data_IF_218820516726
#
_entry.id   IF_218820516726
#
_cell.length_a   1.000
_cell.length_b   1.000
_cell.length_c   1.000
_cell.angle_alpha   90.00
_cell.angle_beta   90.00
_cell.angle_gamma   90.00
#
_symmetry.space_group_name_H-M   'P 1'
#
loop_
_entity.id
_entity.type
_entity.pdbx_description
1 polymer ?
#
# COMPACT_ATOMS: atom_id res chain seq x y z
N UNK A 1 3.19 32.18 -17.25
CA UNK A 1 3.30 31.96 -18.39
C UNK A 1 3.15 30.35 -18.15
N UNK A 2 2.49 29.58 -18.94
CA UNK A 2 2.60 28.43 -19.26
C UNK A 2 3.11 28.27 -20.56
N UNK A 3 4.73 27.24 -20.06
CA UNK A 3 5.49 26.60 -20.91
C UNK A 3 4.29 26.16 -21.81
N UNK A 4 5.04 26.05 -23.33
CA UNK A 4 4.63 25.09 -24.36
C UNK A 4 4.39 23.52 -24.05
N UNK A 5 3.43 22.88 -24.12
CA UNK A 5 3.36 21.86 -24.24
C UNK A 5 3.91 20.88 -25.09
N UNK A 6 5.19 19.99 -24.54
CA UNK A 6 5.35 19.25 -26.11
C UNK A 6 4.86 18.43 -26.49
N UNK A 7 4.54 18.72 -27.89
CA UNK A 7 3.13 18.14 -28.48
C UNK A 7 3.89 16.38 -28.57
N UNK A 8 4.97 16.43 -28.58
CA UNK A 8 5.76 15.16 -28.80
C UNK A 8 5.09 13.89 -27.48
N UNK A 9 4.68 14.56 -26.21
CA UNK A 9 4.54 13.56 -24.90
C UNK A 9 3.57 13.08 -24.95
N UNK A 10 3.27 12.09 -25.05
CA UNK A 10 2.05 11.60 -24.96
C UNK A 10 1.48 10.79 -23.10
N UNK A 11 0.13 11.49 -23.18
CA UNK A 11 0.01 11.15 -20.94
C UNK A 11 -0.55 9.70 -21.04
N UNK A 12 -0.50 8.89 -20.19
CA UNK A 12 -1.29 7.53 -20.24
C UNK A 12 -1.83 7.87 -18.09
N UNK A 13 -2.98 6.99 -18.40
CA UNK A 13 -3.60 7.22 -16.49
C UNK A 13 -3.27 5.60 -16.02
N UNK A 14 -3.05 5.77 -15.13
CA UNK A 14 -2.77 4.40 -13.87
C UNK A 14 -3.30 4.86 -12.28
N UNK A 15 -2.93 3.52 -11.71
CA UNK A 15 -2.51 4.15 -10.13
C UNK A 15 -1.79 3.72 -9.54
N UNK A 16 -1.45 3.85 -8.35
CA UNK A 16 -0.18 3.75 -7.39
C UNK A 16 -0.50 2.34 -7.17
N UNK A 17 0.69 1.26 -7.27
CA UNK A 17 0.28 0.26 -6.91
C UNK A 17 1.12 -0.20 -5.38
N UNK A 18 1.73 0.85 -4.69
CA UNK A 18 2.11 0.52 -3.78
C UNK A 18 1.00 0.50 -2.45
N UNK A 19 1.65 -0.38 -1.37
CA UNK A 19 0.70 -0.84 -0.60
C UNK A 19 0.14 0.42 0.56
N UNK A 20 -0.42 1.02 0.34
CA UNK A 20 -1.24 1.94 0.50
C UNK A 20 -2.84 2.59 0.53
N UNK A 21 -3.36 2.80 1.57
CA UNK A 21 -5.39 3.29 0.99
C UNK A 21 -5.47 3.57 -0.04
N UNK A 22 -4.73 4.45 -0.20
CA UNK A 22 -4.79 5.90 -1.03
C UNK A 22 -5.46 5.77 -2.78
N UNK A 23 -4.62 4.80 -3.11
CA UNK A 23 -4.70 4.71 -4.61
C UNK A 23 -4.72 5.68 -5.62
N UNK A 24 -3.53 6.46 -5.44
CA UNK A 24 -3.03 8.13 -6.25
C UNK A 24 -4.02 7.54 -7.29
N UNK A 25 -4.23 8.18 -8.31
CA UNK A 25 -4.70 8.58 -9.62
C UNK A 25 -3.41 8.90 -10.32
N UNK A 26 -2.60 8.36 -11.32
CA UNK A 26 -1.32 8.88 -11.88
C UNK A 26 -1.12 9.27 -13.01
N UNK A 27 -0.13 10.06 -13.90
CA UNK A 27 -0.26 10.61 -15.23
C UNK A 27 1.15 9.93 -15.26
N UNK A 28 0.86 9.35 -16.36
CA UNK A 28 2.87 8.81 -17.06
C UNK A 28 2.78 9.53 -18.03
N UNK A 29 3.91 10.18 -18.67
CA UNK A 29 4.61 11.58 -19.54
C UNK A 29 5.09 10.32 -20.24
N UNK A 30 4.91 9.93 -21.64
CA UNK A 30 6.14 8.99 -22.35
C UNK A 30 6.34 10.01 -23.46
N UNK A 31 7.28 9.70 -23.70
CA UNK A 31 8.07 10.37 -25.29
C UNK A 31 9.33 9.17 -25.65
N UNK A 32 9.40 9.33 -27.23
CA UNK A 32 9.77 8.46 -28.21
C UNK A 32 9.94 6.98 -26.98
N UNK A 33 9.03 6.19 -26.84
CA UNK A 33 8.66 5.12 -26.13
C UNK A 33 9.37 5.17 -24.57
N UNK A 34 9.87 5.94 -24.26
CA UNK A 34 10.68 6.59 -22.94
C UNK A 34 9.93 7.05 -21.63
N UNK A 35 8.88 6.03 -20.24
CA UNK A 35 8.52 7.28 -19.63
C UNK A 35 9.51 8.13 -18.68
N UNK A 36 9.13 9.35 -19.32
CA UNK A 36 10.42 10.43 -18.94
C UNK A 36 9.48 11.31 -17.62
N UNK A 37 8.05 11.10 -16.99
CA UNK A 37 7.62 11.66 -15.73
C UNK A 37 6.72 10.64 -14.78
N UNK A 38 6.18 11.05 -14.11
CA UNK A 38 5.27 10.59 -13.31
C UNK A 38 4.71 11.30 -12.38
N UNK A 39 3.25 11.82 -13.02
CA UNK A 39 2.94 13.18 -11.65
C UNK A 39 1.53 12.35 -11.38
N UNK A 40 0.76 13.48 -10.18
CA UNK A 40 -0.80 13.09 -9.92
C UNK A 40 -1.49 13.95 -11.31
N UNK A 41 -2.46 12.71 -10.86
CA UNK A 41 -3.91 13.85 -11.81
C UNK A 41 -4.41 14.99 -10.72
N UNK A 42 -4.54 15.76 -11.69
CA UNK A 42 -5.35 16.95 -10.94
C UNK A 42 -6.73 16.85 -10.58
N UNK A 43 -7.50 16.25 -11.64
CA UNK A 43 -8.63 16.10 -11.56
C UNK A 43 -8.87 15.00 -10.53
N UNK A 44 -8.38 14.53 -10.01
CA UNK A 44 -8.68 13.08 -9.02
C UNK A 44 -9.64 13.89 -7.86
N UNK A 45 -10.16 13.60 -7.30
CA UNK A 45 -11.05 14.40 -6.38
C UNK A 45 -9.99 14.18 -4.85
N UNK A 46 -9.66 12.83 -4.32
CA UNK A 46 -9.10 12.82 -3.31
C UNK A 46 -7.78 13.22 -2.99
N UNK A 47 -6.99 12.98 -4.22
CA UNK A 47 -5.33 12.90 -4.84
C UNK A 47 -5.25 13.97 -4.77
N UNK A 48 -5.85 15.18 -5.77
CA UNK A 48 -6.02 16.66 -6.27
C UNK A 48 -4.66 16.50 -7.16
N UNK A 49 -3.96 15.35 -7.60
CA UNK A 49 -2.66 15.67 -8.16
C UNK A 49 -0.99 15.37 -7.07
N UNK A 50 -1.59 15.50 -5.91
CA UNK A 50 -0.58 15.02 -5.16
C UNK A 50 0.09 13.43 -5.03
N UNK A 51 1.04 13.43 -4.90
CA UNK A 51 1.69 11.94 -4.98
C UNK A 51 2.88 12.08 -3.68
N UNK A 52 2.70 11.19 -2.96
CA UNK A 52 3.90 11.45 -1.45
C UNK A 52 5.02 11.14 -2.28
N UNK A 53 6.23 11.13 -1.03
CA UNK A 53 7.63 11.11 -1.48
C UNK A 53 8.23 10.12 -2.08
N UNK A 54 7.50 8.96 -1.52
CA UNK A 54 8.03 7.50 -2.25
C UNK A 54 7.49 7.26 -3.85
N UNK A 55 6.86 8.18 -4.48
CA UNK A 55 6.65 8.49 -5.92
C UNK A 55 7.45 9.58 -6.91
N UNK A 56 7.58 10.52 -6.11
CA UNK A 56 9.09 11.24 -6.35
C UNK A 56 10.13 10.68 -7.17
N UNK A 57 9.68 11.21 -8.54
CA UNK A 57 11.13 10.66 -9.62
C UNK A 57 10.86 8.67 -10.09
N UNK A 58 9.16 8.30 -9.96
CA UNK A 58 9.41 7.43 -10.35
C UNK A 58 9.54 6.80 -11.50
N UNK A 59 9.37 7.72 -12.71
CA UNK A 59 10.33 7.15 -13.80
C UNK A 59 11.79 6.43 -13.09
N UNK A 60 12.33 7.05 -12.56
CA UNK A 60 14.05 6.83 -12.39
C UNK A 60 13.98 5.07 -11.60
N UNK A 61 12.85 5.14 -10.55
CA UNK A 61 12.81 3.87 -10.24
C UNK A 61 12.26 2.64 -11.20
N UNK A 62 11.32 3.01 -12.61
CA UNK A 62 11.14 2.31 -13.65
C UNK A 62 12.34 1.70 -14.26
N UNK A 63 13.56 2.63 -14.53
CA UNK A 63 14.80 2.61 -14.86
C UNK A 63 16.18 2.20 -13.85
N UNK A 64 15.69 1.63 -13.01
CA UNK A 64 16.73 1.24 -12.03
C UNK A 64 17.67 0.55 -11.97
N UNK A 65 18.80 0.27 -11.83
CA UNK A 65 20.10 -0.77 -12.53
C UNK A 65 19.85 -1.95 -11.78
N UNK A 66 19.55 -1.71 -10.55
CA UNK A 66 18.89 -3.19 -9.96
C UNK A 66 17.60 -3.77 -10.25
N UNK A 67 16.89 -3.37 -11.29
CA UNK A 67 15.46 -3.66 -11.71
C UNK A 67 15.69 -5.25 -12.24
N UNK A 68 15.17 -6.04 -11.41
CA UNK A 68 15.08 -7.44 -12.36
C UNK A 68 14.32 -7.61 -13.81
N UNK A 69 15.10 -8.13 -14.45
CA UNK A 69 14.45 -8.17 -15.31
C UNK A 69 14.62 -9.60 -16.29
N UNK A 70 14.96 -10.29 -15.71
CA UNK A 70 15.22 -11.43 -16.01
C UNK A 70 14.91 -12.84 -14.95
N UNK A 71 14.16 -13.83 -15.33
CA UNK A 71 14.59 -14.85 -14.48
C UNK A 71 15.72 -15.00 -13.75
N UNK A 72 15.73 -15.85 -12.18
CA UNK A 72 17.33 -15.59 -11.28
C UNK A 72 16.94 -16.48 -10.95
N UNK A 73 18.59 -17.87 -10.93
CA UNK A 73 18.62 -19.18 -9.92
C UNK A 73 19.54 -18.78 -8.77
N UNK A 74 19.68 -18.61 -7.69
CA UNK A 74 20.59 -18.77 -6.52
C UNK A 74 21.22 -20.00 -6.48
N UNK A 75 23.00 -20.10 -6.52
CA UNK A 75 23.54 -20.19 -6.75
C UNK A 75 24.49 -20.75 -5.75
N UNK A 76 24.29 -19.89 -4.75
CA UNK A 76 24.96 -20.27 -3.59
C UNK A 76 24.21 -20.08 -2.26
N UNK A 77 24.48 -20.06 -1.07
CA UNK A 77 23.95 -20.43 0.35
C UNK A 77 23.15 -19.05 0.53
N UNK A 78 21.74 -19.39 0.78
CA UNK A 78 20.82 -18.46 1.48
C UNK A 78 21.28 -17.09 1.78
N UNK A 79 21.37 -16.02 1.35
CA UNK A 79 21.88 -14.86 1.86
C UNK A 79 23.33 -13.78 1.19
N UNK A 80 23.70 -14.67 0.60
CA UNK A 80 25.08 -14.58 -0.27
C UNK A 80 24.80 -13.49 -1.63
N UNK A 81 23.50 -13.70 -2.13
CA UNK A 81 23.04 -12.76 -3.18
C UNK A 81 23.77 -13.50 -4.35
N UNK A 82 23.97 -14.60 -4.32
CA UNK A 82 24.94 -15.47 -5.90
C UNK A 82 23.47 -16.03 -6.52
N UNK A 83 23.41 -15.23 -7.91
CA UNK A 83 22.43 -15.48 -8.17
C UNK A 83 22.67 -16.06 -9.88
N UNK A 84 22.64 -16.55 -11.14
CA UNK A 84 22.97 -16.82 -12.15
C UNK A 84 21.22 -16.17 -13.12
N UNK A 85 21.38 -16.14 -14.43
CA UNK A 85 20.22 -15.60 -15.18
C UNK A 85 20.27 -17.19 -15.98
N UNK A 86 18.94 -17.38 -15.87
CA UNK A 86 18.32 -18.34 -16.67
C UNK A 86 17.42 -17.93 -17.38
N UNK A 87 16.95 -19.17 -18.27
CA UNK A 87 15.54 -18.92 -19.12
C UNK A 87 13.88 -19.12 -18.46
N UNK A 88 12.53 -18.46 -18.85
CA UNK A 88 12.04 -18.76 -18.25
C UNK A 88 11.50 -20.42 -17.73
N UNK A 89 12.10 -21.11 -19.64
CA UNK A 89 11.35 -22.26 -19.68
C UNK A 89 12.08 -23.00 -18.10
N UNK A 90 13.57 -22.61 -18.00
CA UNK A 90 14.17 -23.60 -17.22
C UNK A 90 13.89 -23.22 -15.63
N UNK A 91 13.15 -21.92 -15.23
CA UNK A 91 12.45 -21.22 -14.18
C UNK A 91 11.14 -22.08 -13.79
N UNK A 92 10.55 -22.27 -15.06
CA UNK A 92 8.70 -22.72 -14.80
C UNK A 92 9.40 -24.45 -14.00
N UNK A 93 10.11 -24.84 -15.33
CA UNK A 93 10.55 -26.27 -14.64
C UNK A 93 10.79 -26.80 -13.86
N UNK A 94 12.04 -26.07 -13.57
CA UNK A 94 12.57 -26.30 -11.91
C UNK A 94 10.98 -25.85 -10.74
N UNK A 95 10.35 -24.79 -10.84
CA UNK A 95 9.02 -24.58 -9.70
C UNK A 95 8.48 -26.19 -9.98
N UNK A 96 8.21 -26.22 -11.34
CA UNK A 96 6.88 -27.40 -11.36
C UNK A 96 7.53 -28.57 -11.08
N UNK A 97 8.85 -29.07 -11.01
CA UNK A 97 9.01 -30.27 -10.73
C UNK A 97 9.51 -30.21 -9.06
N UNK A 98 9.78 -29.37 -8.52
CA UNK A 98 9.93 -29.58 -7.08
C UNK A 98 8.63 -29.65 -6.53
N UNK A 99 7.15 -28.49 -7.35
CA UNK A 99 6.34 -28.39 -6.26
C UNK A 99 5.43 -30.25 -6.67
N UNK A 100 5.53 -30.58 -7.77
CA UNK A 100 5.00 -31.93 -8.06
C UNK A 100 6.01 -33.25 -7.29
N UNK A 101 6.98 -32.72 -6.56
CA UNK A 101 7.45 -33.28 -5.50
C UNK A 101 6.77 -33.77 -4.33
N UNK A 102 6.58 -32.30 -3.94
CA UNK A 102 6.34 -31.74 -2.78
C UNK A 102 4.94 -32.44 -2.45
N UNK A 103 3.86 -31.93 -3.76
CA UNK A 103 2.68 -32.75 -3.78
C UNK A 103 2.45 -33.65 -3.70
N UNK A 104 3.25 -34.83 -4.31
CA UNK A 104 3.71 -36.44 -3.87
C UNK A 104 3.49 -36.53 -2.90
N UNK A 105 4.88 -35.90 -2.03
CA UNK A 105 5.25 -36.39 -0.98
C UNK A 105 4.48 -35.53 0.62
N UNK A 106 3.53 -34.46 0.48
CA UNK A 106 3.00 -33.55 1.53
C UNK A 106 1.82 -33.26 1.25
N UNK A 107 1.25 -33.22 -0.52
CA UNK A 107 0.31 -32.79 -0.70
C UNK A 107 0.48 -31.29 -0.90
N UNK A 108 -0.65 -30.99 -2.01
CA UNK A 108 -0.91 -29.94 -2.13
C UNK A 108 -1.15 -28.45 -1.32
N UNK A 109 -1.34 -28.93 0.20
CA UNK A 109 -1.26 -28.25 1.14
C UNK A 109 -0.05 -27.67 1.82
N UNK A 110 1.04 -28.81 1.22
CA UNK A 110 2.25 -27.79 1.82
C UNK A 110 2.94 -26.78 1.05
N UNK A 111 2.29 -26.29 -0.95
CA UNK A 111 2.42 -25.03 -0.99
C UNK A 111 1.68 -23.88 -0.57
N UNK A 112 2.23 -23.00 -0.22
CA UNK A 112 1.32 -21.34 0.55
C UNK A 112 1.79 -20.63 -0.85
N UNK A 113 0.87 -19.39 -1.43
CA UNK A 113 1.23 -18.54 -1.71
C UNK A 113 1.38 -17.29 -0.79
N UNK A 114 2.53 -16.77 -0.72
CA UNK A 114 2.84 -15.59 0.19
C UNK A 114 2.44 -14.13 -0.73
N UNK A 115 1.28 -13.57 -0.44
CA UNK A 115 0.96 -12.11 -1.64
C UNK A 115 0.89 -11.40 -0.70
N UNK A 116 0.93 -9.93 -0.75
CA UNK A 116 0.56 -8.49 0.12
C UNK A 116 1.27 -7.27 -0.30
N UNK A 117 2.22 -7.35 0.68
CA UNK A 117 3.36 -6.29 0.92
C UNK A 117 4.17 -5.50 -0.28
N UNK A 118 4.02 -5.77 -1.57
CA UNK A 118 4.77 -5.67 -2.68
C UNK A 118 3.77 -4.44 -3.76
N UNK A 119 3.08 -4.76 -4.13
CA UNK A 119 2.30 -4.15 -5.26
C UNK A 119 0.70 -4.85 -4.70
N UNK A 120 0.16 -3.77 -5.47
CA UNK A 120 -1.68 -3.92 -4.76
C UNK A 120 -2.33 -3.42 -6.08
N UNK A 121 -1.50 -3.62 -6.91
CA UNK A 121 -2.32 -3.60 -8.32
C UNK A 121 -3.82 -4.80 -8.91
N UNK A 122 -4.20 -4.28 -9.83
CA UNK A 122 -5.45 -5.64 -9.79
C UNK A 122 -4.83 -6.90 -10.23
N UNK A 123 -3.37 -6.99 -11.11
CA UNK A 123 -2.84 -8.38 -11.82
C UNK A 123 -1.84 -8.91 -11.04
N UNK A 124 -1.08 -7.97 -10.26
CA UNK A 124 -0.16 -8.26 -9.58
C UNK A 124 -0.49 -8.65 -8.25
N UNK A 125 -1.46 -7.97 -7.67
CA UNK A 125 -1.91 -7.52 -6.11
C UNK A 125 -2.58 -8.99 -5.53
N UNK A 126 -3.75 -8.56 -5.02
CA UNK A 126 -4.35 -8.99 -4.06
C UNK A 126 -5.28 -10.25 -4.81
N UNK A 127 -4.71 -10.32 -5.58
CA UNK A 127 -5.90 -11.41 -6.62
C UNK A 127 -4.77 -12.39 -7.65
N UNK A 128 -3.76 -11.90 -7.66
CA UNK A 128 -2.82 -12.55 -8.37
C UNK A 128 -2.55 -13.85 -8.20
N UNK A 129 -2.80 -15.26 -9.13
CA UNK A 129 -3.15 -16.43 -9.04
C UNK A 129 -3.97 -17.08 -8.15
N UNK A 130 -4.91 -16.40 -7.48
CA UNK A 130 -5.46 -16.89 -6.52
C UNK A 130 -6.76 -18.59 -7.80
N UNK A 131 -6.97 -18.19 -8.62
CA UNK A 131 -7.50 -18.76 -9.61
C UNK A 131 -6.58 -20.44 -9.74
N UNK A 132 -5.27 -19.91 -9.86
CA UNK A 132 -4.06 -21.17 -10.01
C UNK A 132 -3.69 -21.83 -8.56
N UNK A 133 -3.68 -21.08 -7.62
CA UNK A 133 -3.47 -21.88 -6.40
C UNK A 133 -4.43 -22.39 -5.82
N UNK A 134 -5.93 -22.03 -6.36
CA UNK A 134 -7.25 -22.78 -5.93
C UNK A 134 -7.37 -24.10 -6.43
N UNK A 135 -7.39 -24.17 -7.56
CA UNK A 135 -6.64 -25.16 -8.87
C UNK A 135 -6.07 -26.42 -8.15
N UNK A 136 -4.94 -25.68 -7.59
CA UNK A 136 -4.25 -26.36 -7.43
C UNK A 136 -3.94 -27.28 -6.28
N UNK A 137 -5.15 -26.81 -5.57
CA UNK A 137 -5.24 -27.00 -4.02
C UNK A 137 -4.62 -26.80 -2.49
N UNK A 138 -3.39 -25.94 -3.42
CA UNK A 138 -3.06 -24.95 -1.90
C UNK A 138 -3.50 -24.10 -0.93
N UNK A 139 -2.18 -24.30 0.23
CA UNK A 139 -3.05 -24.05 1.50
C UNK A 139 -3.33 -22.32 1.30
N UNK A 140 -4.32 -21.90 1.89
CA UNK A 140 -4.88 -20.75 1.65
C UNK A 140 -4.63 -19.92 3.12
N UNK A 141 -3.94 -18.59 2.46
CA UNK A 141 -3.45 -17.78 3.79
C UNK A 141 -3.78 -16.24 3.57
N UNK A 142 -4.15 -15.77 5.13
CA UNK A 142 -4.33 -14.56 5.27
C UNK A 142 -4.76 -13.47 4.69
N UNK A 143 -2.93 -13.51 4.01
CA UNK A 143 -2.01 -12.69 3.53
C UNK A 143 -1.69 -11.33 3.72
N UNK A 144 -2.76 -10.64 5.19
CA UNK A 144 -2.07 -10.10 6.36
C UNK A 144 -1.08 -9.96 7.06
N UNK A 145 -0.46 -9.62 7.58
CA UNK A 145 0.31 -9.86 8.99
C UNK A 145 -0.24 -9.05 10.26
N UNK A 146 -0.46 -7.84 9.99
CA UNK A 146 -0.48 -6.91 11.03
C UNK A 146 -2.08 -5.74 10.94
N UNK A 147 -2.81 -6.00 10.07
CA UNK A 147 -3.89 -5.54 10.24
C UNK A 147 -5.52 -6.37 10.68
N UNK A 148 -5.21 -7.66 10.56
CA UNK A 148 -6.46 -8.25 11.08
C UNK A 148 -6.56 -8.17 12.35
N UNK A 149 -6.11 -8.03 13.30
CA UNK A 149 -6.92 -7.92 14.63
C UNK A 149 -7.56 -6.68 14.88
N UNK A 150 -6.96 -5.28 13.82
CA UNK A 150 -8.28 -4.34 13.60
C UNK A 150 -9.48 -4.46 12.71
N UNK A 151 -9.45 -5.52 11.58
CA UNK A 151 -10.51 -5.73 11.06
C UNK A 151 -11.54 -7.03 11.48
N UNK A 152 -10.91 -8.12 12.49
CA UNK A 152 -11.53 -8.67 13.11
C UNK A 152 -12.44 -7.77 14.50
N UNK A 153 -12.17 -6.87 14.89
CA UNK A 153 -12.82 -6.70 16.22
C UNK A 153 -14.08 -5.62 15.60
N UNK A 154 -13.53 -4.80 14.35
CA UNK A 154 -14.67 -3.98 13.39
C UNK A 154 -15.32 -4.90 12.92
N UNK A 155 -15.36 -5.90 12.37
CA UNK A 155 -16.27 -7.06 11.72
C UNK A 155 -17.35 -7.38 13.04
N UNK A 156 -16.68 -7.80 14.09
CA UNK A 156 -17.55 -8.29 15.37
C UNK A 156 -18.23 -7.35 16.04
N UNK A 157 -17.58 -5.99 16.04
CA UNK A 157 -18.63 -4.81 16.36
C UNK A 157 -19.48 -4.25 15.56
N UNK A 158 -19.26 -3.76 14.20
CA UNK A 158 -19.84 -2.69 13.53
C UNK A 158 -20.53 -4.20 11.93
N UNK A 159 -19.93 -5.02 11.87
CA UNK A 159 -20.33 -5.93 10.87
C UNK A 159 -19.37 -6.05 9.69
N UNK A 160 -19.86 -6.26 8.64
CA UNK A 160 -18.88 -5.98 7.64
C UNK A 160 -19.14 -4.88 6.49
N UNK A 161 -18.65 -3.28 6.72
CA UNK A 161 -18.82 -2.42 6.13
C UNK A 161 -17.39 -1.69 5.51
N UNK A 162 -17.64 -1.16 4.60
CA UNK A 162 -16.31 -0.31 4.19
C UNK A 162 -15.98 0.92 4.56
N UNK A 163 -16.29 0.93 5.83
CA UNK A 163 -15.74 2.49 6.60
C UNK A 163 -16.73 3.49 6.65
N UNK A 164 -16.13 4.52 6.91
CA UNK A 164 -16.77 5.93 6.50
C UNK A 164 -15.92 6.40 5.47
N UNK A 165 -16.61 7.47 4.59
CA UNK A 165 -15.98 8.03 3.76
C UNK A 165 -14.94 9.05 4.21
N UNK A 166 -13.66 9.40 3.88
CA UNK A 166 -12.75 10.04 4.44
C UNK A 166 -12.61 11.34 4.14
N UNK A 167 -13.64 11.91 3.06
CA UNK A 167 -14.67 13.20 3.04
C UNK A 167 -15.52 13.94 3.80
N UNK A 168 -16.30 13.00 4.21
CA UNK A 168 -16.95 13.09 5.77
C UNK A 168 -16.31 13.57 6.45
N UNK A 169 -15.48 13.71 6.84
CA UNK A 169 -14.25 14.44 7.87
C UNK A 169 -14.68 15.69 8.14
N UNK A 170 -15.07 16.43 6.79
CA UNK A 170 -14.73 17.55 6.88
C UNK A 170 -16.03 18.39 7.80
N UNK A 171 -17.10 17.84 7.60
CA UNK A 171 -18.54 17.82 8.47
C UNK A 171 -18.34 17.69 10.17
N UNK A 172 -17.60 17.28 10.48
CA UNK A 172 -17.05 17.04 12.23
C UNK A 172 -16.51 18.23 12.73
N UNK A 173 -17.37 18.17 14.12
CA UNK A 173 -16.36 19.29 14.83
C UNK A 173 -15.64 19.00 15.90
N UNK A 174 -15.82 17.89 16.23
CA UNK A 174 -14.31 17.00 17.16
C UNK A 174 -13.88 15.65 16.13
N UNK A 175 -12.88 15.56 16.20
CA UNK A 175 -11.88 14.32 15.56
C UNK A 175 -10.92 14.07 16.52
N UNK A 176 -11.00 12.50 16.72
CA UNK A 176 -9.78 11.99 17.66
C UNK A 176 -8.82 11.24 16.41
N UNK A 177 -7.79 11.37 16.57
CA UNK A 177 -7.22 10.66 15.46
C UNK A 177 -6.08 9.82 16.18
N UNK A 178 -6.30 8.65 16.66
CA UNK A 178 -5.84 7.35 17.95
C UNK A 178 -4.78 6.87 17.02
N UNK A 179 -3.63 6.75 17.90
CA UNK A 179 -2.67 5.58 16.96
C UNK A 179 -2.71 5.79 15.30
N UNK A 180 -2.32 7.08 14.80
CA UNK A 180 -2.07 7.46 13.51
C UNK A 180 -1.52 8.68 13.36
N UNK A 181 -0.36 8.23 12.72
CA UNK A 181 0.14 9.54 12.53
C UNK A 181 -0.04 10.04 10.73
N UNK A 182 -1.10 10.43 10.57
CA UNK A 182 -2.06 10.66 9.77
C UNK A 182 -1.05 11.65 8.46
N UNK A 183 -0.30 12.69 8.99
CA UNK A 183 0.53 13.00 8.64
C UNK A 183 1.58 12.55 7.51
N UNK A 184 2.03 11.73 7.91
CA UNK A 184 3.32 10.67 7.55
C UNK A 184 2.31 10.00 6.48
N UNK A 185 1.12 9.29 7.15
CA UNK A 185 1.36 7.53 6.47
C UNK A 185 -0.29 8.05 6.10
N UNK A 186 -1.28 8.93 5.67
CA UNK A 186 -2.21 8.91 4.78
C UNK A 186 -2.45 10.78 4.77
N UNK A 187 -1.39 11.21 3.64
CA UNK A 187 -1.51 12.54 3.53
C UNK A 187 -2.52 13.01 2.79
N UNK A 188 -3.25 12.24 2.23
CA UNK A 188 -4.69 12.40 1.31
C UNK A 188 -5.99 12.87 2.35
N UNK A 189 -6.12 12.03 3.64
CA UNK A 189 -6.75 11.89 4.85
C UNK A 189 -6.75 13.71 5.56
N UNK A 190 -5.42 13.89 5.81
CA UNK A 190 -4.97 14.83 6.61
C UNK A 190 -5.51 16.05 6.00
N UNK A 191 -5.25 16.23 4.59
CA UNK A 191 -5.80 17.40 3.88
C UNK A 191 -7.19 17.41 4.57
N UNK A 192 -7.75 16.71 4.43
CA UNK A 192 -8.75 17.08 5.07
C UNK A 192 -9.47 17.34 6.14
N UNK A 193 -8.98 16.64 7.03
CA UNK A 193 -8.81 17.28 8.52
C UNK A 193 -8.33 18.17 9.08
N UNK A 194 -7.26 19.10 8.40
CA UNK A 194 -6.42 20.16 8.42
C UNK A 194 -7.56 21.35 7.90
N UNK A 195 -8.42 20.64 6.77
CA UNK A 195 -9.26 21.96 6.37
C UNK A 195 -10.39 22.30 7.29
N UNK A 196 -11.34 20.84 7.89
CA UNK A 196 -12.05 21.02 9.22
C UNK A 196 -11.13 21.40 10.27
N UNK A 197 -10.23 21.19 10.54
CA UNK A 197 -9.48 22.04 11.71
C UNK A 197 -9.80 23.25 11.16
N UNK A 198 -9.08 24.17 10.34
CA UNK A 198 -9.64 25.77 10.11
C UNK A 198 -10.81 25.87 9.76
N UNK A 199 -12.08 25.00 9.81
CA UNK A 199 -13.21 25.57 9.59
C UNK A 199 -13.80 25.20 11.41
N UNK A 200 -13.13 24.74 12.49
CA UNK A 200 -13.35 25.17 13.85
C UNK A 200 -13.90 23.73 14.40
N UNK A 201 -13.38 22.12 13.65
CA UNK A 201 -13.47 21.01 14.29
C UNK A 201 -11.94 21.52 15.32
N UNK A 202 -12.31 20.26 16.33
CA UNK A 202 -10.77 20.40 17.29
C UNK A 202 -10.42 19.04 17.07
N UNK A 203 -9.44 18.70 16.58
CA UNK A 203 -8.59 17.89 16.39
C UNK A 203 -7.24 16.70 17.54
N UNK A 204 -7.86 15.84 18.51
CA UNK A 204 -6.82 15.37 19.23
C UNK A 204 -6.44 14.29 18.89
N UNK A 205 -4.68 14.61 19.01
CA UNK A 205 -4.02 12.69 18.78
C UNK A 205 -4.16 12.16 20.15
N UNK A 206 -4.34 11.20 20.06
CA UNK A 206 -3.82 10.41 21.18
C UNK A 206 -2.92 9.45 20.52
N UNK A 207 -1.42 9.72 20.96
CA UNK A 207 -0.28 8.41 20.28
C UNK A 207 0.60 8.62 21.29
N UNK A 208 1.59 7.82 21.76
CA UNK A 208 2.47 7.32 22.74
C UNK A 208 3.85 8.11 22.68
N UNK A 209 3.83 9.05 21.66
CA UNK A 209 5.01 9.93 21.27
C UNK A 209 4.67 11.09 20.87
N UNK A 210 5.66 12.49 20.06
CA UNK A 210 4.88 13.37 19.91
C UNK A 210 5.25 12.96 18.51
N UNK A 211 3.83 12.55 17.58
CA UNK A 211 4.13 12.51 16.50
C UNK A 211 4.02 13.86 15.24
N UNK A 212 4.41 13.67 14.10
CA UNK A 212 3.86 14.53 13.49
C UNK A 212 2.33 14.89 13.18
N UNK A 213 1.65 14.54 13.57
CA UNK A 213 0.31 14.58 13.57
C UNK A 213 0.01 15.61 14.61
N UNK A 214 0.80 14.97 16.18
CA UNK A 214 0.42 15.62 17.08
C UNK A 214 0.82 16.77 17.64
N UNK A 215 1.69 17.36 16.48
CA UNK A 215 2.27 18.53 16.36
C UNK A 215 1.69 19.96 15.83
N UNK A 216 0.62 19.11 14.85
CA UNK A 216 -0.44 20.03 14.36
C UNK A 216 -1.82 19.91 14.60
N UNK A 217 -2.00 19.11 15.95
CA UNK A 217 -3.61 19.04 16.80
C UNK A 217 -3.69 19.90 17.53
N UNK A 218 -4.43 19.86 18.03
CA UNK A 218 -5.07 21.54 18.95
C UNK A 218 -4.06 20.65 20.57
N UNK A 219 -4.25 19.44 20.80
CA UNK A 219 -4.33 18.57 21.86
C UNK A 219 -3.54 16.88 21.25
N UNK A 220 -2.81 16.42 22.40
CA UNK A 220 -1.62 15.80 21.94
C UNK A 220 -2.22 14.50 23.28
N UNK A 221 -2.71 13.86 23.66
CA UNK A 221 -2.93 12.68 25.08
C UNK A 221 -1.55 11.82 24.10
N UNK A 222 -0.54 11.72 25.58
CA UNK A 222 0.37 10.49 25.49
C UNK A 222 0.34 9.53 26.00
N UNK A 223 -0.57 8.10 26.20
CA UNK A 223 -0.75 7.51 26.64
C UNK A 223 0.50 6.11 26.73
N UNK A 224 0.85 5.80 28.05
CA UNK A 224 1.69 4.66 28.09
C UNK A 224 1.78 3.55 26.38
N UNK A 225 2.48 2.99 25.77
CA UNK A 225 2.62 2.45 24.97
C UNK A 225 1.57 0.93 25.33
N UNK A 226 0.51 0.33 24.97
CA UNK A 226 0.10 -0.78 24.93
C UNK A 226 -1.57 -0.53 26.14
N UNK A 227 -1.84 1.15 26.81
CA UNK A 227 -2.65 1.07 27.58
C UNK A 227 -3.43 1.95 26.80
N UNK A 228 -3.98 2.19 25.71
CA UNK A 228 -4.89 2.90 25.11
C UNK A 228 -6.13 2.75 25.44
N UNK A 229 -6.46 1.24 25.60
CA UNK A 229 -8.03 0.32 26.27
C UNK A 229 -7.78 0.75 27.13
N UNK A 230 -7.15 1.33 28.49
CA UNK A 230 -7.76 1.82 29.70
C UNK A 230 -8.04 2.83 29.97
N UNK A 231 -7.58 4.02 28.71
CA UNK A 231 -7.86 5.46 28.57
C UNK A 231 -9.36 4.89 27.84
N UNK A 232 -9.70 4.30 26.96
CA UNK A 232 -10.42 4.16 25.90
C UNK A 232 -12.16 3.79 27.20
N UNK A 233 -11.42 3.37 28.45
CA UNK A 233 -12.65 2.57 29.44
C UNK A 233 -12.43 3.65 30.44
N UNK A 234 -12.12 4.43 30.52
CA UNK A 234 -11.93 5.53 31.35
C UNK A 234 -12.95 7.11 30.70
N UNK A 235 -12.75 7.09 29.52
CA UNK A 235 -13.70 8.36 28.98
C UNK A 235 -15.40 7.60 28.66
N UNK A 236 -15.70 6.17 29.04
CA UNK A 236 -16.88 6.03 28.61
C UNK A 236 -18.07 5.64 30.16
#
# INVERSE_FOLDING_TARGET
MNAPVDASIKTFHGGCPHDCPDTCSMVFHVKDEKLIAVTGNTEHPMTRGGLCVKLKDYEKRHYHPDRLLYPMKRTGPKGSKQFERITWDEALDTIVDKWQGIIKTDGPRAIMPASYLGNQGLVHGLNGGDAFFNKLGATVCERTFCGEGSCTAWLLTVGPTGGVDPESFIHSKYIIIWACNSVSTNLHHWHIVHEAQKKGAKVVVIDSYASKTAKEADWHIAPKPGTDGALAMAMM
#
